data_IF_567803604414
#
_entry.id   IF_567803604414
#
_cell.length_a   1.000
_cell.length_b   1.000
_cell.length_c   1.000
_cell.angle_alpha   90.00
_cell.angle_beta   90.00
_cell.angle_gamma   90.00
#
_symmetry.space_group_name_H-M   'P 1'
#
loop_
_entity.id
_entity.type
_entity.pdbx_description
1 polymer ?
#
# COMPACT_ATOMS: atom_id res chain seq x y z
N UNK A 1 -5.03 -67.04 -5.00
CA UNK A 1 -5.67 -65.54 -5.01
C UNK A 1 -5.75 -65.12 -3.22
N UNK A 2 -5.28 -63.89 -3.10
CA UNK A 2 -6.07 -63.21 -2.32
C UNK A 2 -5.62 -61.57 -1.99
N UNK A 3 -6.36 -60.74 -2.73
CA UNK A 3 -7.10 -59.46 -2.90
C UNK A 3 -5.55 -58.25 -2.04
N UNK A 4 -4.71 -58.09 -2.33
CA UNK A 4 -3.71 -56.68 -2.43
C UNK A 4 -5.37 -55.70 -2.09
N UNK A 5 -5.36 -55.48 -1.00
CA UNK A 5 -6.62 -54.35 -0.13
C UNK A 5 -5.46 -52.97 -0.89
N UNK A 6 -6.64 -52.16 -1.67
CA UNK A 6 -6.24 -50.87 -2.22
C UNK A 6 -6.64 -49.68 -1.32
N UNK A 7 -5.71 -49.55 -0.95
CA UNK A 7 -5.32 -48.20 0.03
C UNK A 7 -6.61 -47.44 -0.68
N UNK A 8 -7.51 -46.80 -0.19
CA UNK A 8 -8.51 -45.87 -0.53
C UNK A 8 -7.81 -44.63 -0.16
N UNK A 9 -7.17 -44.30 -1.02
CA UNK A 9 -6.63 -42.80 -1.78
C UNK A 9 -8.05 -42.16 -1.83
N UNK A 10 -8.30 -41.59 -0.57
CA UNK A 10 -9.10 -40.39 -0.46
C UNK A 10 -8.53 -38.88 -1.46
N UNK A 11 -10.00 -38.72 -2.25
CA UNK A 11 -9.57 -37.87 -3.39
C UNK A 11 -9.25 -36.56 -3.27
N UNK A 12 -8.63 -35.53 -4.12
CA UNK A 12 -8.41 -34.05 -3.51
C UNK A 12 -8.90 -33.47 -3.47
N UNK A 13 -10.63 -33.82 -4.21
CA UNK A 13 -11.79 -33.00 -3.75
C UNK A 13 -12.10 -33.71 -1.94
N UNK A 14 -12.15 -34.80 -1.73
CA UNK A 14 -12.58 -35.46 -0.19
C UNK A 14 -11.22 -35.02 0.96
N UNK A 15 -10.25 -34.65 0.43
CA UNK A 15 -8.89 -33.92 1.49
C UNK A 15 -9.50 -32.39 1.64
N UNK A 16 -10.18 -31.84 0.32
CA UNK A 16 -9.99 -30.33 0.31
C UNK A 16 -11.39 -30.04 1.46
N UNK A 17 -12.83 -31.12 0.98
CA UNK A 17 -14.26 -31.20 1.48
C UNK A 17 -13.77 -30.85 3.92
N UNK A 18 -12.89 -32.47 3.42
CA UNK A 18 -12.65 -32.50 5.33
C UNK A 18 -12.00 -31.43 5.68
N UNK A 19 -10.74 -30.46 5.23
CA UNK A 19 -10.15 -28.96 5.80
C UNK A 19 -11.31 -28.22 5.48
N UNK A 20 -12.61 -28.26 5.12
CA UNK A 20 -13.48 -27.32 4.89
C UNK A 20 -14.21 -26.95 6.11
N UNK A 21 -13.63 -26.15 7.02
CA UNK A 21 -14.50 -25.70 8.56
C UNK A 21 -15.17 -24.33 8.43
N UNK A 22 -16.52 -24.04 8.14
CA UNK A 22 -16.99 -22.67 7.80
C UNK A 22 -16.83 -21.97 9.36
N UNK A 23 -16.41 -22.55 10.68
CA UNK A 23 -16.01 -21.12 11.34
C UNK A 23 -15.00 -20.66 11.16
N UNK A 24 -13.92 -21.98 10.78
CA UNK A 24 -12.03 -21.06 10.44
C UNK A 24 -12.43 -20.48 9.27
N UNK A 25 -13.49 -20.52 7.93
CA UNK A 25 -13.38 -19.67 6.94
C UNK A 25 -14.04 -18.20 7.58
N UNK A 26 -14.91 -18.15 8.86
CA UNK A 26 -15.26 -16.97 9.28
C UNK A 26 -14.39 -15.84 10.16
N UNK A 27 -14.12 -16.72 10.65
CA UNK A 27 -12.59 -16.42 11.71
C UNK A 27 -11.18 -15.75 11.00
N UNK A 28 -11.10 -15.92 10.03
CA UNK A 28 -10.16 -15.87 9.08
C UNK A 28 -10.51 -14.62 8.14
N UNK A 29 -11.74 -14.33 8.19
CA UNK A 29 -12.30 -13.71 7.00
C UNK A 29 -12.54 -11.96 7.94
N UNK A 30 -13.20 -12.36 9.39
CA UNK A 30 -13.33 -11.08 10.07
C UNK A 30 -11.95 -10.52 10.75
N UNK A 31 -10.63 -11.95 10.56
CA UNK A 31 -9.17 -11.56 10.88
C UNK A 31 -8.92 -10.59 9.64
N UNK A 32 -9.35 -10.90 9.00
CA UNK A 32 -8.67 -10.20 7.69
C UNK A 32 -9.28 -8.63 7.48
N UNK A 33 -10.42 -8.71 7.73
CA UNK A 33 -11.41 -7.54 7.83
C UNK A 33 -10.75 -6.59 8.74
N UNK A 34 -10.55 -7.04 9.67
CA UNK A 34 -10.29 -6.47 10.86
C UNK A 34 -8.60 -5.70 10.57
N UNK A 35 -7.52 -6.33 10.32
CA UNK A 35 -6.40 -5.89 9.42
C UNK A 35 -6.47 -5.07 8.20
N UNK A 36 -7.56 -4.71 7.50
CA UNK A 36 -7.53 -4.41 6.78
C UNK A 36 -8.00 -2.99 7.15
N UNK A 37 -9.25 -2.93 7.78
CA UNK A 37 -9.66 -1.66 8.61
C UNK A 37 -8.43 -0.96 9.71
N UNK A 38 -7.74 -1.59 10.35
CA UNK A 38 -6.67 -1.25 10.96
C UNK A 38 -4.91 -0.29 10.27
N UNK A 39 -4.94 -1.22 9.38
CA UNK A 39 -4.46 -0.68 8.27
C UNK A 39 -4.27 0.62 7.62
N UNK A 40 -5.96 0.35 7.19
CA UNK A 40 -6.40 2.23 6.90
C UNK A 40 -6.40 3.28 8.22
N UNK A 41 -6.82 2.96 9.26
CA UNK A 41 -6.97 3.76 10.54
C UNK A 41 -4.95 4.15 10.58
N UNK A 42 -4.05 3.55 10.76
CA UNK A 42 -2.66 3.61 10.86
C UNK A 42 -2.38 4.25 10.01
N UNK A 43 -2.73 4.19 8.86
CA UNK A 43 -2.34 5.12 7.38
C UNK A 43 -2.69 6.90 7.31
N UNK A 44 -4.21 6.25 8.10
CA UNK A 44 -5.27 7.75 8.27
C UNK A 44 -4.64 8.85 9.30
N UNK A 45 -3.82 8.07 10.75
CA UNK A 45 -3.33 8.61 11.78
C UNK A 45 -1.63 9.31 11.55
N UNK A 46 -1.03 8.86 10.16
CA UNK A 46 0.12 8.70 9.25
C UNK A 46 0.20 9.86 8.92
N UNK A 47 -0.75 10.03 7.98
CA UNK A 47 -0.84 11.58 6.94
C UNK A 47 -1.27 12.74 7.60
N UNK A 48 -2.28 12.34 9.27
CA UNK A 48 -2.84 13.36 9.64
C UNK A 48 -1.49 14.12 10.35
N UNK A 49 -0.65 13.09 10.84
CA UNK A 49 0.81 13.61 11.44
C UNK A 49 1.99 14.18 10.47
N UNK A 50 1.77 14.02 9.31
CA UNK A 50 3.07 14.39 8.14
C UNK A 50 2.74 15.69 8.00
N UNK A 51 4.16 16.32 7.66
CA UNK A 51 3.93 17.45 7.24
C UNK A 51 4.40 17.80 6.24
N UNK A 52 3.14 16.89 5.42
CA UNK A 52 3.23 17.18 3.82
C UNK A 52 2.03 18.35 3.59
N UNK A 53 2.28 18.97 2.07
CA UNK A 53 1.58 19.87 1.36
C UNK A 53 -0.27 19.49 1.69
N UNK A 54 -0.70 20.43 1.59
CA UNK A 54 -2.45 19.94 1.95
C UNK A 54 -3.22 19.52 0.86
N UNK A 55 -2.47 19.65 -0.64
CA UNK A 55 -3.02 19.20 -1.44
C UNK A 55 -3.49 17.83 -1.69
N UNK A 56 -1.65 17.23 -1.53
CA UNK A 56 -0.84 15.99 -1.24
C UNK A 56 -2.10 15.46 -0.68
N UNK A 57 -2.06 15.94 1.20
CA UNK A 57 -2.64 15.24 2.50
C UNK A 57 -4.68 14.95 1.59
N UNK A 58 -4.96 15.85 1.29
CA UNK A 58 -6.00 15.69 0.78
C UNK A 58 -6.49 14.45 -0.26
N UNK A 59 -5.56 14.14 -1.49
CA UNK A 59 -5.43 13.29 -1.71
C UNK A 59 -4.93 11.64 -1.25
N UNK A 60 -4.29 11.65 -0.11
CA UNK A 60 -3.88 10.49 0.68
C UNK A 60 -5.23 10.21 1.25
N UNK A 61 -5.97 10.91 1.93
CA UNK A 61 -6.93 10.81 2.80
C UNK A 61 -8.23 10.22 2.14
N UNK A 62 -8.71 10.90 0.81
CA UNK A 62 -9.41 9.99 -0.26
C UNK A 62 -9.18 8.92 -0.85
N UNK A 63 -7.73 8.61 -1.05
CA UNK A 63 -6.90 7.02 -1.25
C UNK A 63 -7.83 6.31 0.47
N UNK A 64 -7.35 6.90 1.20
CA UNK A 64 -8.15 6.23 2.83
C UNK A 64 -9.27 5.85 2.48
N UNK A 65 -10.23 6.76 2.49
CA UNK A 65 -11.28 7.02 2.46
C UNK A 65 -11.99 5.81 1.42
N UNK A 66 -11.54 5.80 0.31
CA UNK A 66 -12.06 4.59 -1.10
C UNK A 66 -11.49 3.33 -0.48
N UNK A 67 -10.07 3.12 -0.22
CA UNK A 67 -9.83 1.97 0.83
C UNK A 67 -10.84 1.33 1.71
N UNK A 68 -11.04 2.08 2.37
CA UNK A 68 -12.28 1.72 3.44
C UNK A 68 -13.87 1.40 3.35
N UNK A 69 -13.83 1.86 2.04
CA UNK A 69 -14.89 1.80 1.07
C UNK A 69 -15.18 0.42 0.73
N UNK A 70 -13.95 0.40 0.00
CA UNK A 70 -14.17 -1.30 -0.38
C UNK A 70 -13.66 -2.25 0.65
N UNK A 71 -13.67 -2.28 1.49
CA UNK A 71 -12.88 -3.06 2.84
C UNK A 71 -15.14 -3.21 3.00
N UNK A 72 -15.75 -1.89 3.37
CA UNK A 72 -17.00 -2.55 3.80
C UNK A 72 -17.77 -2.92 2.97
N UNK A 73 -17.65 -2.89 1.68
CA UNK A 73 -18.33 -3.56 0.59
C UNK A 73 -17.78 -5.27 0.54
N UNK A 74 -16.68 -5.57 1.14
CA UNK A 74 -16.46 -6.91 1.23
C UNK A 74 -17.53 -7.79 2.14
N UNK A 75 -18.54 -8.70 1.48
CA UNK A 75 -19.30 -9.77 2.26
C UNK A 75 -18.59 -11.01 2.07
N UNK A 76 -18.91 -11.57 3.53
CA UNK A 76 -18.50 -13.07 3.64
C UNK A 76 -19.08 -14.33 2.49
N UNK A 77 -19.86 -13.68 1.48
CA UNK A 77 -20.70 -14.48 1.02
C UNK A 77 -20.05 -14.39 -0.62
N UNK A 78 -18.98 -13.68 -0.88
CA UNK A 78 -18.28 -13.91 -2.14
C UNK A 78 -17.34 -15.06 -2.17
N UNK A 79 -16.99 -15.02 -3.61
CA UNK A 79 -15.84 -15.91 -3.27
C UNK A 79 -14.88 -15.66 -3.05
N UNK A 80 -14.10 -16.19 -2.14
CA UNK A 80 -12.52 -16.08 -1.76
C UNK A 80 -12.28 -14.32 -1.07
N UNK A 81 -13.46 -13.94 -0.49
CA UNK A 81 -13.56 -12.57 0.19
C UNK A 81 -12.52 -12.12 0.93
N UNK A 82 -11.92 -13.38 1.52
CA UNK A 82 -10.65 -12.96 2.54
C UNK A 82 -9.60 -12.64 2.09
N UNK A 83 -9.18 -12.88 0.62
CA UNK A 83 -8.13 -13.11 -0.40
C UNK A 83 -8.32 -11.39 -1.03
N UNK A 84 -9.68 -10.40 -1.10
CA UNK A 84 -9.58 -9.24 -1.65
C UNK A 84 -9.69 -8.24 -0.34
N UNK A 85 -10.21 -8.58 1.05
CA UNK A 85 -9.38 -8.32 1.86
C UNK A 85 -7.54 -7.98 2.06
N UNK A 86 -6.81 -9.11 1.71
CA UNK A 86 -5.83 -9.06 1.85
C UNK A 86 -5.12 -8.30 0.75
N UNK A 87 -5.69 -8.43 -0.46
CA UNK A 87 -5.10 -7.62 -1.35
C UNK A 87 -5.80 -5.80 -1.30
N UNK A 88 -6.37 -5.64 -0.32
CA UNK A 88 -6.63 -4.24 -0.02
C UNK A 88 -6.22 -3.75 0.69
N UNK A 89 -5.46 -4.55 1.86
CA UNK A 89 -4.16 -4.57 2.73
C UNK A 89 -2.98 -3.91 2.20
N UNK A 90 -2.85 -4.77 1.53
CA UNK A 90 -1.49 -4.36 0.25
C UNK A 90 -1.59 -3.29 -0.21
N UNK A 91 -2.71 -2.85 -1.13
CA UNK A 91 -2.74 -1.73 -1.45
C UNK A 91 -2.56 -0.59 -0.97
N UNK A 92 -3.22 -0.61 0.29
CA UNK A 92 -2.71 0.03 1.45
C UNK A 92 -1.48 0.46 2.41
N UNK A 93 -0.85 -0.47 1.94
CA UNK A 93 0.87 -1.09 2.51
C UNK A 93 1.51 0.18 1.54
N UNK A 94 0.99 -0.03 0.19
CA UNK A 94 1.64 1.08 -1.28
C UNK A 94 1.42 2.21 -0.95
N UNK A 95 0.50 2.71 -0.43
CA UNK A 95 0.13 3.50 -0.51
C UNK A 95 0.93 4.41 0.53
N UNK A 96 1.25 3.74 1.85
CA UNK A 96 1.75 3.96 3.09
C UNK A 96 3.64 4.21 2.62
N UNK A 97 3.78 3.27 1.80
CA UNK A 97 5.52 3.95 1.69
C UNK A 97 5.30 5.15 0.46
N UNK A 98 4.21 5.00 0.03
CA UNK A 98 4.02 6.44 -1.15
C UNK A 98 4.28 7.60 0.12
N UNK A 99 3.36 7.59 0.68
CA UNK A 99 2.75 8.72 1.49
C UNK A 99 4.63 9.03 2.35
N UNK A 100 5.59 8.15 2.99
CA UNK A 100 6.94 8.13 3.34
C UNK A 100 7.52 9.04 2.33
N UNK A 101 7.69 9.07 1.35
CA UNK A 101 8.45 9.54 0.03
C UNK A 101 7.99 10.51 -0.75
N UNK A 102 6.86 11.06 -0.43
CA UNK A 102 5.73 12.45 -0.50
C UNK A 102 6.20 13.19 0.34
N UNK A 103 6.55 12.93 1.44
CA UNK A 103 6.42 13.38 2.97
C UNK A 103 7.97 13.75 3.39
N UNK A 104 9.40 12.95 2.66
CA UNK A 104 10.44 13.65 2.40
C UNK A 104 10.80 14.16 1.94
N UNK A 105 10.00 14.17 -0.12
CA UNK A 105 10.00 15.24 -0.91
C UNK A 105 9.84 16.34 -0.50
N UNK A 106 8.36 17.06 0.22
CA UNK A 106 8.32 18.02 0.76
C UNK A 106 8.92 18.41 1.68
N UNK A 107 9.49 17.97 2.71
CA UNK A 107 10.46 18.36 3.76
C UNK A 107 11.90 18.76 2.73
N UNK A 108 12.63 17.85 1.87
CA UNK A 108 13.82 18.14 1.38
C UNK A 108 13.67 19.64 0.28
N UNK A 109 12.60 19.62 -0.23
CA UNK A 109 12.18 20.66 -1.17
C UNK A 109 12.19 22.16 -0.18
N UNK A 110 11.51 21.82 0.57
CA UNK A 110 11.82 23.10 1.69
C UNK A 110 13.26 23.17 1.97
N UNK A 111 14.47 22.49 2.20
CA UNK A 111 15.35 22.04 2.70
C UNK A 111 16.13 23.00 1.46
N UNK A 112 16.24 22.60 0.36
CA UNK A 112 16.98 23.40 -0.77
C UNK A 112 16.27 24.38 -1.10
N UNK A 113 15.15 24.75 -0.75
CA UNK A 113 14.33 26.27 -1.11
C UNK A 113 14.44 26.75 -2.35
N UNK A 114 14.79 28.09 -2.59
CA UNK A 114 14.27 28.68 -4.32
C UNK A 114 16.28 28.67 -4.85
N UNK A 115 17.28 28.49 -4.19
CA UNK A 115 18.48 28.67 -4.68
C UNK A 115 18.92 26.91 -4.68
N UNK A 116 18.27 26.33 -4.36
CA UNK A 116 18.80 24.75 -4.83
C UNK A 116 18.77 24.43 -6.08
N UNK A 117 19.61 23.72 -6.49
CA UNK A 117 19.45 22.90 -7.91
C UNK A 117 18.39 22.72 -8.39
N UNK A 118 18.68 23.73 -9.19
CA UNK A 118 17.11 23.22 -10.08
C UNK A 118 16.82 22.12 -10.77
N UNK A 119 17.64 21.09 -11.40
CA UNK A 119 17.90 19.73 -11.69
C UNK A 119 16.87 19.24 -10.90
N UNK A 120 17.74 18.96 -9.09
CA UNK A 120 16.79 18.26 -8.41
C UNK A 120 16.04 18.80 -7.94
N UNK A 121 15.34 19.76 -7.89
CA UNK A 121 14.18 20.35 -7.57
C UNK A 121 13.08 19.98 -8.51
N UNK A 122 13.25 20.09 -10.15
CA UNK A 122 12.03 19.40 -11.05
C UNK A 122 12.35 18.07 -11.00
N UNK A 123 13.18 17.21 -10.59
CA UNK A 123 13.25 15.94 -10.90
C UNK A 123 12.38 15.16 -9.61
N UNK A 124 12.42 16.04 -8.33
CA UNK A 124 11.45 15.48 -6.89
C UNK A 124 10.15 15.64 -7.77
N UNK A 125 9.61 17.11 -8.26
CA UNK A 125 8.34 17.30 -8.68
C UNK A 125 7.59 16.09 -9.90
N UNK A 126 8.42 16.17 -10.88
CA UNK A 126 8.02 15.20 -11.58
C UNK A 126 7.96 13.69 -10.98
N UNK A 127 8.66 13.43 -10.27
CA UNK A 127 8.71 11.73 -9.53
C UNK A 127 7.17 12.08 -8.85
N UNK A 128 6.87 13.05 -7.82
CA UNK A 128 5.79 13.11 -7.18
C UNK A 128 4.51 13.67 -8.45
N UNK A 129 4.58 14.24 -9.33
CA UNK A 129 3.10 13.96 -10.22
C UNK A 129 3.20 12.43 -10.38
N UNK A 130 4.48 11.68 -10.93
CA UNK A 130 4.06 10.47 -11.20
C UNK A 130 3.08 9.49 -9.98
N UNK A 131 3.66 9.64 -9.05
CA UNK A 131 3.68 8.66 -7.78
C UNK A 131 1.89 9.49 -7.13
N UNK A 132 1.28 10.59 -7.41
CA UNK A 132 0.23 11.35 -7.77
C UNK A 132 -0.81 10.68 -8.16
N UNK A 133 -0.22 10.59 -9.70
CA UNK A 133 -1.09 10.33 -10.68
C UNK A 133 -1.23 8.21 -10.27
N UNK A 134 -0.28 7.66 -10.25
CA UNK A 134 -1.57 6.75 -9.48
C UNK A 134 -2.10 6.58 -8.17
N UNK A 135 -1.98 7.44 -7.52
CA UNK A 135 -2.75 7.95 -6.54
C UNK A 135 -4.40 8.13 -6.86
N UNK A 136 -4.02 8.70 -7.75
CA UNK A 136 -5.64 9.64 -8.07
C UNK A 136 -6.53 8.34 -8.99
N UNK A 137 -5.26 7.86 -9.85
CA UNK A 137 -6.15 6.62 -10.41
C UNK A 137 -6.18 5.29 -10.06
N UNK A 138 -6.42 5.28 -8.78
CA UNK A 138 -6.59 4.01 -7.58
C UNK A 138 -5.54 3.10 -7.80
N UNK A 139 -4.74 2.97 -8.67
CA UNK A 139 -3.20 2.29 -9.26
C UNK A 139 -2.75 1.85 -7.87
N UNK A 140 -2.75 1.39 -6.57
CA UNK A 140 -1.91 1.21 -5.64
C UNK A 140 -1.36 -0.04 -5.32
N UNK A 141 -1.77 -0.90 -6.43
CA UNK A 141 -0.84 -2.48 -6.49
C UNK A 141 0.29 -2.06 -6.51
N UNK A 142 0.89 -3.03 -7.67
CA UNK A 142 2.67 -3.40 -7.54
C UNK A 142 2.92 -1.88 -8.73
N UNK A 143 2.13 -1.40 -9.61
CA UNK A 143 2.22 -0.10 -10.24
C UNK A 143 2.95 1.16 -9.56
N UNK A 144 2.52 1.30 -8.22
CA UNK A 144 2.54 2.14 -7.55
C UNK A 144 3.97 2.63 -7.31
N UNK A 145 4.64 0.87 -7.12
CA UNK A 145 5.73 0.35 -6.48
C UNK A 145 7.25 1.11 -7.08
N UNK A 146 6.89 1.07 -8.88
CA UNK A 146 7.61 1.21 -9.53
C UNK A 146 8.47 3.26 -9.30
N UNK A 147 7.14 3.39 -9.24
CA UNK A 147 7.18 5.43 -9.42
C UNK A 147 7.44 5.77 -7.77
N UNK A 148 7.12 5.17 -6.43
CA UNK A 148 8.31 5.63 -5.22
C UNK A 148 9.11 4.95 -5.05
N UNK A 149 9.57 3.77 -6.46
CA UNK A 149 11.45 3.98 -6.13
C UNK A 149 11.51 5.24 -6.95
N UNK A 150 11.25 5.49 -7.96
CA UNK A 150 11.80 6.72 -8.53
C UNK A 150 12.39 7.94 -7.89
N UNK A 151 10.61 8.14 -6.93
CA UNK A 151 10.70 9.06 -5.94
C UNK A 151 11.47 9.13 -5.05
N UNK A 152 12.14 8.09 -4.35
CA UNK A 152 12.88 7.94 -3.02
C UNK A 152 13.97 7.57 -3.88
N UNK A 153 14.43 7.76 -4.38
CA UNK A 153 16.04 7.86 -5.81
C UNK A 153 16.13 9.50 -5.75
N UNK A 154 14.88 9.98 -6.35
CA UNK A 154 15.41 11.53 -6.30
C UNK A 154 15.48 12.37 -5.07
N UNK A 155 14.77 11.94 -4.04
CA UNK A 155 14.82 12.89 -2.89
C UNK A 155 16.42 12.17 -2.17
N UNK A 156 16.68 11.14 -2.49
CA UNK A 156 17.95 10.49 -1.68
C UNK A 156 19.27 11.48 -2.53
N UNK A 157 18.70 11.74 -3.85
CA UNK A 157 19.74 12.49 -4.40
C UNK A 157 19.89 13.50 -4.16
N UNK A 158 18.36 14.48 -3.54
CA UNK A 158 18.38 15.79 -3.54
C UNK A 158 19.19 16.39 -2.14
N UNK A 159 18.95 15.03 -1.29
CA UNK A 159 19.59 14.95 0.13
C UNK A 159 21.09 15.32 0.38
N UNK A 160 21.47 14.42 -0.53
CA UNK A 160 23.21 14.40 -0.69
C UNK A 160 23.49 15.76 -0.98
N UNK A 161 22.39 16.74 -2.11
CA UNK A 161 23.02 18.13 -2.31
C UNK A 161 22.90 18.99 -1.49
N UNK A 162 21.55 18.60 -0.83
CA UNK A 162 21.20 19.62 0.69
C UNK A 162 22.63 19.87 1.39
N UNK A 163 22.94 18.36 1.87
CA UNK A 163 24.03 18.49 3.19
C UNK A 163 25.38 18.77 2.43
N UNK A 164 25.84 18.56 1.29
CA UNK A 164 26.98 19.70 0.90
C UNK A 164 27.00 20.73 1.11
N UNK A 165 25.76 21.54 0.74
CA UNK A 165 25.29 22.99 0.80
C UNK A 165 25.53 23.46 2.18
N UNK A 166 25.11 22.46 3.13
CA UNK A 166 25.05 23.05 4.85
C UNK A 166 26.36 23.10 5.32
N UNK A 167 27.42 22.56 4.67
CA UNK A 167 28.84 21.91 4.94
C UNK A 167 29.78 23.20 5.11
N UNK A 168 29.41 23.74 3.60
CA UNK A 168 30.48 24.85 3.13
C UNK A 168 30.04 25.96 3.21
#
# INVERSE_FOLDING_TARGET
>A
MSDREYGKHKSRAQRDAAKHKPHRTQDRFYKAKHDAQHACEDLRAKIQRSNIHDAVRYELLRAVDAAESQISEVELTRSHPGSRLRDITKDVGHVQVAETWLAAADRVLGRLGSDGPRSSRVAIDEAVDTVMWHIRAGEWDGRLTPAVTELQRAVQEAEAQAALRQAG
#
